data_IF_773294016095
#
_entry.id   IF_773294016095
#
_cell.length_a   1.000
_cell.length_b   1.000
_cell.length_c   1.000
_cell.angle_alpha   90.00
_cell.angle_beta   90.00
_cell.angle_gamma   90.00
#
_symmetry.space_group_name_H-M   'P 1'
#
loop_
_entity.id
_entity.type
_entity.pdbx_description
1 polymer ?
#
# COMPACT_ATOMS: atom_id res chain seq x y z
N UNK A 1 -28.06 -50.31 -23.68
CA UNK A 1 -27.58 -48.98 -24.54
C UNK A 1 -26.83 -48.60 -23.07
N UNK A 2 -25.78 -49.08 -23.71
CA UNK A 2 -23.76 -49.07 -22.22
C UNK A 2 -23.62 -47.03 -23.14
N UNK A 3 -23.69 -46.50 -22.14
CA UNK A 3 -21.93 -46.06 -22.07
C UNK A 3 -21.91 -44.79 -20.78
N UNK A 4 -21.51 -44.71 -19.96
CA UNK A 4 -19.87 -44.76 -19.72
C UNK A 4 -19.59 -43.00 -19.05
N UNK A 5 -19.59 -43.00 -17.91
CA UNK A 5 -18.73 -41.57 -18.23
C UNK A 5 -19.27 -40.67 -16.95
N UNK A 6 -19.04 -40.50 -15.61
CA UNK A 6 -17.41 -40.35 -15.16
C UNK A 6 -17.77 -40.09 -13.77
N UNK A 7 -17.07 -40.72 -12.62
CA UNK A 7 -16.72 -40.65 -11.93
C UNK A 7 -16.63 -39.66 -10.89
N UNK A 8 -16.14 -40.11 -9.57
CA UNK A 8 -15.61 -40.09 -8.23
C UNK A 8 -16.37 -38.52 -7.77
N UNK A 9 -17.45 -39.35 -7.04
CA UNK A 9 -17.87 -39.46 -5.75
C UNK A 9 -16.22 -39.51 -4.81
N UNK A 10 -15.39 -37.90 -5.01
CA UNK A 10 -14.53 -37.05 -3.42
C UNK A 10 -16.09 -36.49 -2.30
N UNK A 11 -16.15 -37.66 -1.75
CA UNK A 11 -17.35 -37.04 -0.55
C UNK A 11 -16.09 -36.28 0.41
N UNK A 12 -17.00 -35.15 0.81
CA UNK A 12 -16.03 -34.69 2.74
C UNK A 12 -15.44 -33.72 2.62
N UNK A 13 -16.00 -32.03 2.52
CA UNK A 13 -16.38 -31.50 3.98
C UNK A 13 -16.97 -30.33 3.49
N UNK A 14 -18.63 -29.77 3.92
CA UNK A 14 -18.99 -28.65 3.76
C UNK A 14 -18.25 -27.37 3.55
N UNK A 15 -19.17 -26.33 2.71
CA UNK A 15 -19.44 -24.88 2.61
C UNK A 15 -21.10 -25.20 1.37
N UNK A 16 -21.83 -24.43 2.39
CA UNK A 16 -22.94 -24.23 1.00
C UNK A 16 -22.57 -23.63 0.02
N UNK A 17 -23.19 -24.10 -1.31
CA UNK A 17 -23.53 -23.59 -2.47
C UNK A 17 -25.01 -23.28 -2.64
N UNK A 18 -25.29 -22.18 -2.36
CA UNK A 18 -26.94 -21.71 -2.96
C UNK A 18 -27.29 -21.69 -4.37
N UNK A 19 -28.11 -22.84 -5.05
CA UNK A 19 -28.39 -22.96 -6.09
C UNK A 19 -29.60 -22.59 -6.16
N UNK A 20 -30.09 -21.41 -7.23
CA UNK A 20 -31.59 -21.01 -7.35
C UNK A 20 -31.50 -20.64 -8.72
N UNK A 21 -32.55 -21.08 -9.33
CA UNK A 21 -32.35 -21.09 -11.31
C UNK A 21 -32.83 -19.80 -11.32
N UNK A 22 -33.07 -19.58 -12.79
CA UNK A 22 -33.41 -18.41 -13.81
C UNK A 22 -32.65 -17.15 -13.83
N UNK A 23 -32.05 -16.80 -14.25
CA UNK A 23 -31.49 -15.93 -14.48
C UNK A 23 -30.29 -15.26 -14.26
N UNK A 24 -28.63 -15.51 -15.53
CA UNK A 24 -27.62 -14.72 -15.50
C UNK A 24 -26.91 -15.50 -14.50
N UNK A 25 -25.15 -15.74 -14.67
CA UNK A 25 -24.53 -15.97 -14.03
C UNK A 25 -24.58 -14.06 -13.39
N UNK A 26 -24.82 -13.96 -12.21
CA UNK A 26 -24.23 -12.76 -11.65
C UNK A 26 -23.25 -13.16 -10.87
N UNK A 27 -21.96 -13.08 -11.45
CA UNK A 27 -20.66 -12.88 -10.79
C UNK A 27 -20.57 -11.43 -10.26
N UNK A 28 -20.95 -11.87 -8.85
CA UNK A 28 -21.50 -11.03 -7.94
C UNK A 28 -20.45 -9.68 -8.12
N UNK A 29 -20.60 -8.70 -9.01
CA UNK A 29 -20.35 -7.50 -9.01
C UNK A 29 -21.07 -6.83 -7.87
N UNK A 30 -21.09 -6.81 -6.80
CA UNK A 30 -21.96 -6.40 -5.74
C UNK A 30 -21.81 -4.95 -6.08
N UNK A 31 -22.53 -4.04 -6.86
CA UNK A 31 -22.48 -2.66 -7.08
C UNK A 31 -22.06 -2.12 -5.55
N UNK A 32 -21.04 -1.82 -5.07
CA UNK A 32 -20.81 -1.29 -3.61
C UNK A 32 -20.27 -2.07 -2.72
N UNK A 33 -19.50 -2.97 -3.17
CA UNK A 33 -18.49 -3.66 -2.08
C UNK A 33 -17.25 -2.50 -2.10
N UNK A 34 -16.60 -2.11 -0.68
CA UNK A 34 -15.53 -1.07 -0.73
C UNK A 34 -14.19 -1.87 -2.10
N UNK A 35 -13.72 -0.66 -2.33
CA UNK A 35 -12.54 -1.55 -2.98
C UNK A 35 -11.20 -1.39 -2.49
N UNK A 36 -10.71 -2.20 -2.29
CA UNK A 36 -9.46 -2.13 -1.43
C UNK A 36 -8.10 -1.13 -1.91
N UNK A 37 -7.66 -0.71 -1.10
CA UNK A 37 -6.94 0.11 -1.51
C UNK A 37 -6.03 -0.26 -2.07
N UNK A 38 -5.24 0.20 -3.36
CA UNK A 38 -4.05 0.17 -4.36
C UNK A 38 -3.37 1.33 -4.23
N UNK A 39 -1.95 1.13 -4.04
CA UNK A 39 -0.75 2.16 -4.44
C UNK A 39 -0.39 2.30 -6.24
N UNK A 40 -1.12 3.66 -6.42
CA UNK A 40 -1.04 3.52 -8.02
C UNK A 40 0.50 4.80 -8.50
N UNK A 41 0.83 5.43 -7.04
CA UNK A 41 2.02 5.77 -7.53
C UNK A 41 3.12 5.70 -6.14
N UNK A 42 3.83 4.99 -6.29
CA UNK A 42 5.13 4.63 -5.27
C UNK A 42 6.02 5.83 -4.90
N UNK A 43 6.02 6.09 -3.43
CA UNK A 43 7.12 7.12 -3.22
C UNK A 43 8.69 6.78 -3.59
N UNK A 44 8.98 7.45 -4.17
CA UNK A 44 10.19 7.23 -4.69
C UNK A 44 11.40 7.77 -3.74
N UNK A 45 12.71 7.37 -3.74
CA UNK A 45 13.80 7.40 -2.87
C UNK A 45 14.32 8.50 -3.36
N UNK A 46 15.01 9.36 -2.24
CA UNK A 46 15.22 10.58 -2.46
C UNK A 46 16.77 11.18 -1.84
N UNK A 47 17.31 11.96 -2.48
CA UNK A 47 19.06 12.23 -2.10
C UNK A 47 18.85 13.62 -1.57
N UNK A 48 19.14 14.48 -0.61
CA UNK A 48 19.13 15.30 -0.24
C UNK A 48 20.26 15.55 0.91
N UNK A 49 20.35 17.17 0.57
CA UNK A 49 21.79 17.55 1.62
C UNK A 49 21.72 17.54 3.43
N UNK A 50 22.09 17.30 4.14
CA UNK A 50 22.11 17.74 5.93
C UNK A 50 21.57 19.14 5.51
N UNK A 51 20.59 19.24 6.27
CA UNK A 51 19.97 20.54 6.37
C UNK A 51 18.64 20.81 5.66
N UNK A 52 18.53 20.11 4.12
CA UNK A 52 17.49 20.22 3.43
C UNK A 52 16.28 19.40 3.74
N UNK A 53 15.14 19.85 3.01
CA UNK A 53 14.01 19.02 3.37
C UNK A 53 13.30 17.93 1.92
N UNK A 54 13.26 16.89 2.15
CA UNK A 54 12.77 15.79 1.33
C UNK A 54 11.19 15.96 1.18
N UNK A 55 10.62 16.03 -0.21
CA UNK A 55 9.58 15.15 -0.32
C UNK A 55 8.80 14.50 -0.77
N UNK A 56 8.07 13.11 -0.29
CA UNK A 56 8.05 11.68 -0.63
C UNK A 56 6.01 12.11 -1.02
N UNK A 57 5.66 11.73 -2.03
CA UNK A 57 4.83 11.75 -2.60
C UNK A 57 4.11 9.93 -3.01
N UNK A 58 3.11 9.94 -2.14
CA UNK A 58 2.38 8.61 -2.74
C UNK A 58 0.41 9.08 -2.87
N UNK A 59 0.41 8.11 -4.50
CA UNK A 59 -1.21 8.03 -4.60
C UNK A 59 -1.42 6.82 -4.52
N UNK A 60 -2.83 6.87 -3.85
CA UNK A 60 -3.53 5.22 -3.77
C UNK A 60 -5.05 5.69 -4.08
N UNK A 61 -5.80 4.68 -4.98
CA UNK A 61 -6.66 4.56 -5.04
C UNK A 61 -7.74 3.65 -4.56
N UNK A 62 -8.73 3.53 -4.43
CA UNK A 62 -9.50 2.61 -3.50
C UNK A 62 -10.89 3.62 -2.95
N UNK A 63 -11.96 2.86 -2.21
CA UNK A 63 -12.93 3.51 -2.11
C UNK A 63 -12.87 4.09 -0.72
N UNK A 64 -13.29 5.69 -0.46
CA UNK A 64 -13.04 6.66 0.35
C UNK A 64 -13.83 5.94 1.66
N UNK A 65 -13.87 6.21 2.79
CA UNK A 65 -12.59 7.53 3.46
C UNK A 65 -11.05 6.82 3.43
N UNK A 66 -9.65 7.04 3.03
CA UNK A 66 -8.78 6.53 2.54
C UNK A 66 -7.58 6.57 3.95
N UNK A 67 -7.57 6.09 4.91
CA UNK A 67 -6.32 6.52 5.75
C UNK A 67 -5.21 6.33 5.76
N UNK A 68 -4.52 7.18 5.43
CA UNK A 68 -2.85 7.39 5.37
C UNK A 68 -2.35 7.34 6.37
N UNK A 69 -1.20 6.49 6.77
CA UNK A 69 -0.24 6.73 7.87
C UNK A 69 1.51 6.71 7.22
N UNK A 70 2.23 7.66 7.05
CA UNK A 70 3.53 7.15 6.76
C UNK A 70 4.18 6.87 8.09
N UNK A 71 5.18 6.12 7.93
CA UNK A 71 6.36 5.80 8.89
C UNK A 71 7.86 5.05 8.26
N UNK A 72 8.72 6.26 9.37
CA UNK A 72 10.03 5.95 9.00
C UNK A 72 10.22 5.24 9.94
N UNK A 73 11.77 3.89 8.53
CA UNK A 73 12.38 3.16 9.12
C UNK A 73 11.52 2.14 10.34
N UNK A 74 9.79 1.76 10.13
CA UNK A 74 9.04 1.22 10.57
C UNK A 74 8.22 1.80 11.99
N UNK A 75 8.89 3.11 12.20
CA UNK A 75 8.44 3.82 13.20
C UNK A 75 7.12 4.63 12.93
N UNK A 76 5.70 4.91 12.78
CA UNK A 76 4.97 5.50 12.41
C UNK A 76 5.53 7.34 12.57
N UNK A 77 5.15 8.01 11.81
CA UNK A 77 5.14 9.58 11.91
C UNK A 77 3.81 10.14 11.95
N UNK A 78 4.01 10.64 13.72
CA UNK A 78 2.39 11.36 14.14
C UNK A 78 2.04 12.47 13.18
N UNK A 79 1.01 12.50 13.10
CA UNK A 79 0.20 13.99 12.09
C UNK A 79 0.29 13.72 10.58
N UNK A 80 1.28 12.54 9.98
CA UNK A 80 1.58 12.23 8.57
C UNK A 80 0.51 11.28 8.52
N UNK A 81 -0.55 12.04 7.59
CA UNK A 81 -1.88 11.20 6.93
C UNK A 81 -2.53 11.67 5.82
N UNK A 82 -1.33 12.63 5.57
CA UNK A 82 -1.63 13.11 3.92
C UNK A 82 -1.20 12.45 2.63
N UNK A 83 -1.57 12.19 1.76
CA UNK A 83 -0.49 11.58 0.08
C UNK A 83 0.91 11.96 -0.12
N UNK A 84 1.05 13.37 0.48
CA UNK A 84 2.30 14.08 0.30
C UNK A 84 2.84 14.23 1.69
N UNK A 85 4.06 13.62 2.07
CA UNK A 85 5.38 14.04 3.45
C UNK A 85 6.39 14.53 3.23
N UNK A 86 6.61 15.82 3.47
CA UNK A 86 7.88 16.68 3.61
C UNK A 86 8.00 16.56 4.78
N UNK A 87 9.59 15.50 4.92
CA UNK A 87 10.50 15.45 5.91
C UNK A 87 10.94 16.80 6.66
N UNK A 88 10.95 17.29 7.95
CA UNK A 88 11.88 18.16 8.36
C UNK A 88 12.88 18.35 8.14
N UNK A 89 13.95 19.13 8.14
CA UNK A 89 15.17 19.45 8.10
C UNK A 89 16.16 18.21 8.35
N UNK A 90 16.58 17.55 7.51
CA UNK A 90 17.08 16.29 7.20
C UNK A 90 18.67 16.30 7.81
N UNK A 91 18.77 15.37 8.76
CA UNK A 91 19.99 15.57 9.62
C UNK A 91 21.08 14.49 9.27
N UNK A 92 22.05 13.94 9.07
CA UNK A 92 22.77 12.84 9.28
C UNK A 92 22.58 11.73 9.60
N UNK A 93 21.36 12.14 10.78
CA UNK A 93 20.75 10.67 11.42
C UNK A 93 19.63 9.81 10.59
N UNK A 94 19.02 10.79 9.39
CA UNK A 94 18.60 10.21 8.86
C UNK A 94 18.45 9.75 7.91
N UNK A 95 19.78 9.63 7.42
CA UNK A 95 20.21 9.04 6.38
C UNK A 95 20.59 7.66 6.25
N UNK A 96 19.53 7.01 4.99
CA UNK A 96 19.21 5.87 5.30
C UNK A 96 17.88 5.21 6.01
N UNK A 97 16.81 6.37 6.15
CA UNK A 97 15.70 6.15 6.38
C UNK A 97 14.80 5.94 5.70
N UNK A 98 13.96 4.77 5.94
CA UNK A 98 12.97 4.35 4.84
C UNK A 98 11.92 4.93 5.55
N UNK A 99 11.04 5.27 3.85
CA UNK A 99 9.78 6.14 3.91
C UNK A 99 8.85 4.91 3.41
N UNK A 100 7.46 4.51 4.78
CA UNK A 100 6.79 3.86 4.03
C UNK A 100 5.48 4.97 4.41
N UNK A 101 4.21 4.23 3.37
CA UNK A 101 3.07 4.56 3.81
C UNK A 101 2.07 3.34 3.78
N UNK A 102 1.41 3.23 4.80
CA UNK A 102 0.33 2.57 5.08
C UNK A 102 -1.11 2.86 4.62
N UNK A 103 -2.04 2.71 3.55
CA UNK A 103 -3.12 3.13 3.20
C UNK A 103 -4.02 1.85 3.69
N UNK A 104 -5.32 2.28 4.42
CA UNK A 104 -6.40 1.68 5.18
C UNK A 104 -7.48 2.56 4.56
N UNK A 105 -8.48 1.69 4.47
CA UNK A 105 -9.93 1.48 4.19
C UNK A 105 -10.49 0.54 5.10
N UNK A 106 -12.09 0.31 4.40
CA UNK A 106 -12.50 -0.48 5.13
C UNK A 106 -13.04 -1.63 4.38
N UNK A 107 -12.14 -1.76 2.83
CA UNK A 107 -12.31 -3.09 2.64
C UNK A 107 -10.70 -3.84 2.73
N UNK A 108 -9.58 -3.68 2.94
CA UNK A 108 -8.22 -3.73 3.62
C UNK A 108 -7.34 -2.74 3.80
N UNK A 109 -6.06 -2.98 3.85
CA UNK A 109 -4.87 -2.15 3.95
C UNK A 109 -4.37 -2.71 2.64
N UNK A 110 -3.27 -1.75 2.03
CA UNK A 110 -2.20 -1.83 1.61
C UNK A 110 -0.93 -1.20 2.12
N UNK A 111 0.65 -1.55 1.70
CA UNK A 111 1.34 -0.80 2.37
C UNK A 111 2.60 -0.64 0.69
N UNK A 112 2.60 0.58 0.91
CA UNK A 112 3.83 1.15 -0.38
C UNK A 112 5.03 0.45 -0.05
N UNK A 113 5.75 0.70 -0.98
CA UNK A 113 7.00 0.54 -1.27
C UNK A 113 7.86 1.67 -0.49
N UNK A 114 9.26 0.88 0.64
CA UNK A 114 9.86 1.72 0.95
C UNK A 114 10.73 2.93 0.11
N UNK A 115 10.83 4.14 0.30
CA UNK A 115 11.53 5.20 -0.43
C UNK A 115 12.26 5.45 0.48
N UNK A 116 13.57 5.20 0.28
CA UNK A 116 15.34 5.54 1.02
C UNK A 116 15.45 7.11 1.09
N UNK A 117 15.43 7.78 1.64
CA UNK A 117 16.07 9.01 1.98
C UNK A 117 17.40 8.94 2.47
N UNK A 118 18.28 9.25 1.98
CA UNK A 118 19.68 9.33 1.29
C UNK A 118 20.47 10.93 1.65
N UNK A 119 21.03 11.25 2.98
CA UNK A 119 21.49 12.13 3.56
C UNK A 119 22.42 12.15 3.08
N UNK A 120 23.08 13.24 2.04
CA UNK A 120 24.15 13.41 2.09
C UNK A 120 25.09 14.86 3.10
N UNK A 121 25.61 14.61 3.45
CA UNK A 121 26.77 15.69 4.08
C UNK A 121 27.47 17.01 2.83
N UNK A 122 26.76 18.14 3.42
CA UNK A 122 27.40 19.06 2.91
C UNK A 122 29.25 19.06 2.95
N UNK A 123 29.08 18.70 1.89
CA UNK A 123 30.70 18.55 1.63
C UNK A 123 31.35 20.36 2.51
N UNK A 124 31.81 19.94 3.42
CA UNK A 124 32.27 21.46 3.81
C UNK A 124 33.62 21.31 3.26
N UNK A 125 33.96 22.20 2.71
CA UNK A 125 35.08 22.37 2.03
C UNK A 125 36.10 22.70 2.85
N UNK A 126 37.22 22.13 3.13
CA UNK A 126 37.90 22.63 3.76
C UNK A 126 39.18 24.24 3.87
N UNK A 127 38.31 25.27 4.79
CA UNK A 127 38.64 26.60 4.82
C UNK A 127 40.14 26.13 5.27
N UNK A 128 40.93 26.10 4.40
CA UNK A 128 42.25 26.26 4.60
C UNK A 128 42.78 27.45 4.92
#
# INVERSE_FOLDING_TARGET
>A
MNRLGAVLCVLLFAIGIVSAGCGGYVSATNPGAPLAPSITTQPVSQTVTTGQTATFTVVAAGTAPLSYQWRKSGTAISGATASTYTTPATTSADNGSQFTVVVSNTAGSVTSNAATLTVSAAAVAPSI
#
